data_IF_353467138863
#
_entry.id   IF_353467138863
#
_cell.length_a   1.000
_cell.length_b   1.000
_cell.length_c   1.000
_cell.angle_alpha   90.00
_cell.angle_beta   90.00
_cell.angle_gamma   90.00
#
_symmetry.space_group_name_H-M   'P 1'
#
loop_
_entity.id
_entity.type
_entity.pdbx_description
1 polymer ?
#
# COMPACT_ATOMS: atom_id res chain seq x y z
N UNK A 1 13.86 -4.31 14.45
CA UNK A 1 12.67 -3.94 15.33
C UNK A 1 11.97 -5.20 15.00
N UNK A 2 10.82 -5.51 15.71
CA UNK A 2 9.94 -6.54 15.55
C UNK A 2 9.08 -6.09 14.54
N UNK A 3 8.29 -6.83 13.99
CA UNK A 3 6.90 -6.48 12.94
C UNK A 3 5.52 -6.30 13.65
N UNK A 4 5.53 -6.73 14.62
CA UNK A 4 4.37 -6.73 15.40
C UNK A 4 4.82 -6.39 17.26
N UNK A 5 4.19 -4.93 17.44
CA UNK A 5 4.79 -4.60 19.05
C UNK A 5 3.76 -3.86 19.55
N UNK A 6 3.37 -4.85 21.15
CA UNK A 6 3.12 -3.79 22.01
C UNK A 6 2.84 -2.87 22.78
N UNK A 7 3.08 -1.53 22.15
CA UNK A 7 3.13 -0.54 22.18
C UNK A 7 1.89 0.86 22.48
N UNK A 8 2.11 1.60 23.50
CA UNK A 8 1.11 2.74 23.42
C UNK A 8 1.40 4.15 22.09
N UNK A 9 1.05 4.21 21.21
CA UNK A 9 1.96 5.19 20.42
C UNK A 9 0.30 6.38 20.32
N UNK A 10 0.59 7.74 19.14
CA UNK A 10 -0.70 8.12 18.59
C UNK A 10 -0.24 7.83 17.20
N UNK A 11 -1.40 7.53 16.60
CA UNK A 11 -0.99 7.54 14.93
C UNK A 11 -1.12 8.61 13.95
N UNK A 12 -0.41 8.60 12.72
CA UNK A 12 -0.35 9.39 11.93
C UNK A 12 -2.08 10.06 12.24
N UNK A 13 -2.80 9.13 11.78
CA UNK A 13 -4.50 9.97 12.24
C UNK A 13 -4.71 10.26 13.36
N UNK A 14 -4.02 10.40 14.29
CA UNK A 14 -4.21 11.03 15.85
C UNK A 14 -4.96 9.96 16.99
N UNK A 15 -5.05 8.44 16.31
CA UNK A 15 -5.55 7.43 16.97
C UNK A 15 -4.94 7.36 18.21
N UNK A 16 -5.12 7.00 19.08
CA UNK A 16 -4.22 6.41 20.40
C UNK A 16 -4.14 4.84 20.07
N UNK A 17 -3.32 4.08 19.79
CA UNK A 17 -3.15 2.72 19.32
C UNK A 17 -2.35 2.29 20.33
N UNK A 18 -2.36 0.74 20.50
CA UNK A 18 -1.49 -0.06 21.57
C UNK A 18 -1.21 -0.69 21.62
N UNK A 19 -0.69 -1.18 19.86
CA UNK A 19 -0.22 -1.90 19.04
C UNK A 19 0.61 -1.64 17.49
N UNK A 20 1.51 -1.57 16.91
CA UNK A 20 1.97 -1.38 15.59
C UNK A 20 2.24 -2.49 14.89
N UNK A 21 1.71 -2.87 13.50
CA UNK A 21 2.60 -3.46 12.78
C UNK A 21 3.73 -2.17 12.05
N UNK A 22 4.95 -2.83 12.12
CA UNK A 22 6.14 -1.89 11.62
C UNK A 22 6.76 -2.91 10.84
N UNK A 23 6.50 -2.68 9.42
CA UNK A 23 7.59 -2.90 8.30
C UNK A 23 8.68 -2.68 8.10
N UNK A 24 9.49 -1.91 9.04
CA UNK A 24 10.57 -1.67 9.08
C UNK A 24 11.41 -2.88 9.45
N UNK A 25 10.83 -3.87 10.31
CA UNK A 25 11.30 -4.92 10.26
C UNK A 25 11.58 -6.24 9.61
N UNK A 26 11.23 -5.86 8.31
CA UNK A 26 11.15 -6.88 7.11
C UNK A 26 12.34 -6.77 6.20
N UNK A 27 13.18 -7.79 5.85
CA UNK A 27 14.08 -7.26 5.24
C UNK A 27 14.10 -7.64 3.64
N UNK A 28 15.08 -7.31 2.82
CA UNK A 28 14.58 -7.27 1.48
C UNK A 28 14.30 -8.67 0.98
N UNK A 29 14.52 -9.91 1.66
CA UNK A 29 13.95 -11.16 0.71
C UNK A 29 12.72 -11.16 1.45
N UNK A 30 12.04 -11.06 2.57
CA UNK A 30 10.63 -10.83 2.53
C UNK A 30 9.91 -9.49 1.91
N UNK A 31 10.77 -8.69 1.43
CA UNK A 31 9.89 -7.53 0.16
C UNK A 31 9.90 -7.89 -0.77
N UNK A 32 10.58 -9.28 -1.46
CA UNK A 32 10.88 -9.73 -2.72
C UNK A 32 9.79 -10.82 -2.88
N UNK A 33 9.94 -10.68 -1.68
CA UNK A 33 8.58 -12.13 -1.73
C UNK A 33 6.92 -11.49 -1.56
N UNK A 34 6.37 -10.40 -0.80
CA UNK A 34 5.55 -9.95 -0.97
C UNK A 34 5.51 -9.33 -2.19
N UNK A 35 6.51 -9.09 -2.96
CA UNK A 35 6.49 -8.22 -4.10
C UNK A 35 5.85 -9.66 -5.31
N UNK A 36 6.52 -10.81 -5.07
CA UNK A 36 6.24 -12.00 -5.72
C UNK A 36 4.34 -11.74 -5.67
N UNK A 37 4.10 -12.38 -4.24
CA UNK A 37 2.58 -12.80 -3.95
C UNK A 37 1.69 -11.79 -4.35
N UNK A 38 1.94 -10.37 -4.62
CA UNK A 38 0.99 -9.51 -5.09
C UNK A 38 1.17 -9.36 -6.58
N UNK A 39 2.27 -9.61 -7.48
CA UNK A 39 2.20 -9.83 -8.64
C UNK A 39 1.82 -11.06 -9.27
N UNK A 40 1.43 -12.50 -8.46
CA UNK A 40 0.97 -13.35 -8.91
C UNK A 40 -0.76 -13.08 -8.58
N UNK A 41 -1.19 -12.19 -8.41
CA UNK A 41 -2.50 -11.93 -8.25
C UNK A 41 -3.23 -10.29 -9.15
N UNK A 42 -2.05 -9.29 -9.03
CA UNK A 42 -2.18 -8.33 -9.40
C UNK A 42 -2.48 -8.06 -11.41
N UNK A 43 -3.55 -7.37 -11.77
CA UNK A 43 -3.56 -7.49 -13.30
C UNK A 43 -2.15 -6.04 -13.95
N UNK A 44 -1.90 -6.23 -15.09
CA UNK A 44 -0.99 -5.42 -15.42
C UNK A 44 -1.66 -3.79 -14.75
N UNK A 45 -0.09 -2.94 -14.62
CA UNK A 45 -0.07 -1.83 -14.27
C UNK A 45 0.84 -0.57 -15.08
N UNK A 46 0.00 0.57 -15.44
CA UNK A 46 1.20 1.41 -16.28
C UNK A 46 2.38 1.87 -15.20
N UNK A 47 2.02 2.26 -13.93
CA UNK A 47 3.40 2.55 -13.29
C UNK A 47 2.83 2.25 -11.54
N UNK A 48 3.90 1.72 -10.90
CA UNK A 48 3.95 1.74 -9.23
C UNK A 48 3.78 2.90 -8.45
N UNK A 49 3.18 3.46 -7.39
CA UNK A 49 3.69 4.53 -7.01
C UNK A 49 3.33 4.00 -5.31
N UNK A 50 4.28 4.39 -4.56
CA UNK A 50 4.37 4.63 -3.09
C UNK A 50 3.58 5.74 -2.19
N UNK A 51 2.98 5.45 -1.70
CA UNK A 51 2.53 6.89 -0.49
C UNK A 51 3.75 6.96 0.19
N UNK A 52 3.94 8.17 0.58
CA UNK A 52 4.76 8.14 1.06
C UNK A 52 5.07 7.86 2.40
N UNK A 53 6.97 7.64 2.84
CA UNK A 53 7.36 7.05 4.18
C UNK A 53 6.61 5.36 4.09
N UNK A 54 5.37 4.52 4.17
CA UNK A 54 5.71 3.10 4.30
C UNK A 54 5.40 2.48 2.34
N UNK A 55 4.71 3.01 2.11
CA UNK A 55 4.33 2.43 0.63
C UNK A 55 5.25 2.27 -0.56
N UNK A 56 6.59 3.58 -0.16
CA UNK A 56 7.83 3.78 -0.89
C UNK A 56 8.53 2.71 -1.18
N UNK A 57 8.87 1.68 -0.52
CA UNK A 57 9.75 0.51 -0.64
C UNK A 57 8.84 -0.50 -1.80
N UNK A 58 7.62 -0.75 -1.25
CA UNK A 58 6.73 -1.57 -2.36
C UNK A 58 6.59 -0.89 -3.60
N UNK A 59 6.28 0.49 -3.82
CA UNK A 59 5.78 1.00 -4.81
C UNK A 59 7.28 0.97 -5.93
N UNK A 60 8.54 0.93 -5.44
CA UNK A 60 9.76 1.08 -6.24
C UNK A 60 9.70 -0.36 -6.67
N UNK A 61 9.48 -1.39 -5.48
CA UNK A 61 9.62 -2.70 -5.82
C UNK A 61 9.23 -3.03 -7.06
N UNK A 62 7.05 -3.00 -6.68
CA UNK A 62 6.61 -3.54 -8.38
C UNK A 62 6.93 -2.44 -9.53
N UNK A 63 7.07 -1.30 -9.31
CA UNK A 63 7.37 -0.28 -10.85
C UNK A 63 8.67 -0.93 -11.60
N UNK A 64 9.19 -1.71 -11.02
CA UNK A 64 10.15 -2.36 -11.82
C UNK A 64 9.40 -3.70 -12.63
N UNK A 65 7.86 -3.61 -12.38
CA UNK A 65 7.35 -4.66 -13.42
C UNK A 65 6.09 -4.03 -14.38
N UNK A 66 6.06 -2.16 -14.31
CA UNK A 66 5.64 -1.25 -14.91
C UNK A 66 5.42 -1.58 -16.18
N UNK A 67 3.94 -1.56 -17.09
CA UNK A 67 4.23 -1.60 -18.44
C UNK A 67 3.79 -0.47 -19.27
N UNK A 68 4.33 0.31 -18.70
CA UNK A 68 4.43 2.41 -19.20
C UNK A 68 3.24 2.24 -20.21
N UNK A 69 2.09 1.67 -20.04
CA UNK A 69 1.21 1.87 -20.98
C UNK A 69 0.10 2.49 -20.39
N UNK A 70 -0.88 3.48 -21.24
CA UNK A 70 -1.20 4.94 -21.21
C UNK A 70 -2.79 3.84 -20.78
N UNK A 71 -3.52 2.84 -21.23
CA UNK A 71 -4.70 2.11 -20.69
C UNK A 71 -4.30 1.37 -19.61
N UNK A 72 -2.90 0.95 -19.06
CA UNK A 72 -3.08 0.09 -17.65
C UNK A 72 -3.28 1.05 -16.61
N UNK A 73 -3.30 0.29 -15.82
CA UNK A 73 -4.21 1.61 -14.12
C UNK A 73 -3.08 1.44 -13.55
N UNK A 74 -3.25 2.82 -12.88
CA UNK A 74 -2.02 3.31 -11.64
C UNK A 74 -1.95 2.55 -10.59
N UNK A 75 -1.43 1.48 -10.19
CA UNK A 75 -1.24 0.84 -8.60
C UNK A 75 -0.56 1.59 -7.74
N UNK A 76 -1.26 2.67 -6.89
CA UNK A 76 -0.97 3.03 -5.69
C UNK A 76 -0.87 2.03 -4.41
N UNK A 77 0.28 1.91 -3.92
CA UNK A 77 0.74 1.53 -2.67
C UNK A 77 1.09 1.78 -1.43
N UNK A 78 0.52 1.04 -0.27
CA UNK A 78 0.73 1.59 1.38
C UNK A 78 1.49 0.31 1.39
N UNK A 79 2.22 0.42 2.75
CA UNK A 79 2.73 -1.15 3.59
C UNK A 79 0.87 -1.39 4.40
N UNK A 80 0.82 -0.65 5.31
CA UNK A 80 -0.28 -0.79 6.42
C UNK A 80 -1.49 0.01 5.71
N UNK A 81 -2.65 -0.38 5.55
CA UNK A 81 -3.54 0.56 5.86
C UNK A 81 -4.34 -0.19 7.10
N UNK A 82 -4.51 1.30 7.71
CA UNK A 82 -5.42 1.79 9.26
C UNK A 82 -6.89 2.17 9.32
N UNK A 83 -6.62 3.54 8.80
CA UNK A 83 -8.50 3.79 8.25
C UNK A 83 -8.73 3.98 6.56
N UNK A 84 -8.27 3.89 6.02
CA UNK A 84 -8.09 3.90 4.46
C UNK A 84 -7.90 5.32 4.12
N UNK A 85 -7.86 6.41 5.24
CA UNK A 85 -7.40 7.94 4.55
C UNK A 85 -6.67 8.42 3.21
N UNK A 86 -5.37 7.58 3.92
CA UNK A 86 -3.76 8.02 3.11
C UNK A 86 -4.45 7.52 2.04
N UNK A 87 -4.83 6.30 1.61
CA UNK A 87 -5.39 5.64 0.24
C UNK A 87 -6.07 6.70 -0.23
N UNK A 88 -7.30 7.40 0.32
CA UNK A 88 -8.05 7.62 -0.80
C UNK A 88 -7.58 9.23 -0.36
N UNK A 89 -6.89 10.02 0.45
CA UNK A 89 -6.14 10.98 0.04
C UNK A 89 -5.05 11.00 -0.99
N UNK A 90 -4.11 10.18 -1.04
CA UNK A 90 -3.24 9.88 -1.91
C UNK A 90 -3.93 10.23 -3.28
N UNK A 91 -4.64 9.17 -3.36
CA UNK A 91 -5.50 9.40 -4.74
C UNK A 91 -5.81 10.47 -5.72
N UNK A 92 -6.75 11.06 -4.64
CA UNK A 92 -7.38 12.45 -4.83
C UNK A 92 -6.22 13.55 -5.43
N UNK A 93 -5.09 13.44 -4.22
CA UNK A 93 -3.98 14.40 -4.49
C UNK A 93 -2.90 14.03 -6.18
N UNK A 94 -3.16 12.40 -6.04
CA UNK A 94 -2.26 12.14 -7.30
C UNK A 94 -2.98 12.17 -8.72
N UNK A 95 -4.61 12.56 -8.58
CA UNK A 95 -5.43 12.52 -9.62
C UNK A 95 -5.35 14.39 -10.11
N UNK A 96 -5.12 15.35 -9.04
CA UNK A 96 -4.99 16.65 -9.46
C UNK A 96 -3.85 16.70 -9.96
N UNK A 97 -4.45 17.64 -11.39
CA UNK A 97 -3.79 18.29 -12.58
C UNK A 97 -3.30 16.89 -13.42
N UNK A 98 -3.66 15.87 -13.77
CA UNK A 98 -3.57 14.99 -13.96
C UNK A 98 -4.87 14.26 -14.97
N UNK A 99 -4.34 13.63 -16.24
CA UNK A 99 -5.68 13.00 -17.65
C UNK A 99 -6.23 12.48 -16.50
N UNK A 100 -7.62 11.71 -16.35
CA UNK A 100 -8.14 10.81 -15.61
C UNK A 100 -7.66 9.37 -16.48
N UNK A 101 -7.62 8.63 -14.87
CA UNK A 101 -6.94 7.20 -14.96
C UNK A 101 -7.86 6.48 -14.50
N UNK A 102 -8.11 5.40 -14.44
CA UNK A 102 -8.13 4.03 -13.31
C UNK A 102 -7.06 3.79 -12.61
N UNK A 103 -7.45 3.95 -11.39
CA UNK A 103 -6.27 3.22 -9.98
C UNK A 103 -6.92 1.74 -9.85
N UNK A 104 -5.67 0.94 -9.40
CA UNK A 104 -5.73 -0.13 -8.63
C UNK A 104 -4.80 0.45 -6.98
N UNK A 105 -5.17 -0.31 -6.54
CA UNK A 105 -4.46 -0.11 -5.13
C UNK A 105 -4.25 -1.30 -4.21
N UNK A 106 -3.17 -1.52 -3.62
CA UNK A 106 -2.40 -2.43 -2.53
C UNK A 106 -2.36 -1.93 -1.49
N UNK A 107 -2.16 -3.03 -0.44
CA UNK A 107 -1.69 -2.73 0.25
C UNK A 107 -1.42 -4.04 1.31
N UNK A 108 0.25 -4.77 2.10
CA UNK A 108 0.72 -5.49 2.60
C UNK A 108 -0.31 -5.86 3.99
N UNK A 109 -0.68 -5.29 4.58
CA UNK A 109 -1.47 -5.33 5.88
C UNK A 109 -2.54 -4.48 5.74
N UNK A 110 -3.98 -4.87 6.07
CA UNK A 110 -4.89 -4.24 6.39
C UNK A 110 -5.52 -4.23 7.61
N UNK A 111 -5.97 -3.53 8.94
CA UNK A 111 -6.38 -3.46 9.91
C UNK A 111 -7.93 -2.95 9.97
N UNK A 112 -8.31 -2.70 9.06
CA UNK A 112 -10.01 -2.69 8.54
C UNK A 112 -10.39 -2.98 7.22
N UNK A 113 -11.55 -3.46 6.87
CA UNK A 113 -12.23 -3.24 5.16
C UNK A 113 -11.55 -2.41 4.83
N UNK A 114 -10.64 -2.60 3.57
CA UNK A 114 -10.52 -1.74 2.32
C UNK A 114 -11.04 -1.07 1.75
N UNK A 115 -11.37 0.02 1.18
CA UNK A 115 -11.44 0.56 0.23
C UNK A 115 -12.12 -0.20 -1.09
N UNK A 116 -13.28 -0.14 -1.77
CA UNK A 116 -13.35 -0.94 -2.99
C UNK A 116 -11.73 -1.39 -4.29
N UNK A 117 -11.17 -0.32 -3.97
CA UNK A 117 -10.00 -0.13 -5.23
C UNK A 117 -9.11 -0.80 -4.48
N UNK A 118 -9.24 -1.18 -3.21
CA UNK A 118 -8.02 -1.44 -2.79
C UNK A 118 -7.90 -2.79 -2.51
N UNK A 119 -7.03 -3.92 -2.86
CA UNK A 119 -6.87 -5.03 -2.57
C UNK A 119 -5.47 -5.03 -1.12
N UNK A 120 -5.82 -5.67 -0.19
CA UNK A 120 -4.81 -6.30 0.93
C UNK A 120 -4.25 -7.73 0.50
N UNK A 121 -3.11 -7.74 1.21
CA UNK A 121 -2.63 -9.39 0.94
C UNK A 121 -2.88 -9.83 2.38
N UNK A 122 -2.95 -9.51 2.97
CA UNK A 122 -3.54 -9.73 4.65
C UNK A 122 -4.63 -8.86 5.20
N UNK A 123 -5.52 -9.38 5.28
CA UNK A 123 -6.66 -8.22 5.91
C UNK A 123 -7.11 -8.95 6.79
N UNK A 124 -6.92 -8.07 8.22
CA UNK A 124 -8.10 -8.46 9.54
C UNK A 124 -9.39 -9.16 9.55
N UNK A 125 -9.63 -9.62 10.29
CA UNK A 125 -11.35 -9.75 10.17
C UNK A 125 -11.92 -8.70 10.49
N UNK A 126 -13.14 -8.50 9.91
CA UNK A 126 -14.38 -7.51 10.43
C UNK A 126 -15.10 -7.58 11.57
#
# INVERSE_FOLDING_TARGET
MNLFQSIDFKSHSGLNLTWKIDMDALTDPDWFTIKRMILEITPPFKEAVGIPRGGVKLGDLLNEHATGKEEDPICIVDDVLTTGESMEYFLEQYQRNRRPFTAIGWVVFARTQCPPWVTALFQMPT
#
